data_IF_794156125191
#
_entry.id   IF_794156125191
#
_cell.length_a   1.000
_cell.length_b   1.000
_cell.length_c   1.000
_cell.angle_alpha   90.00
_cell.angle_beta   90.00
_cell.angle_gamma   90.00
#
_symmetry.space_group_name_H-M   'P 1'
#
loop_
_entity.id
_entity.type
_entity.pdbx_description
1 polymer ?
#
# COMPACT_ATOMS: atom_id res chain seq x y z
N UNK A 1 34.20 -50.73 -29.85
CA UNK A 1 34.53 -49.36 -29.82
C UNK A 1 33.23 -48.98 -29.81
N UNK A 2 32.77 -48.10 -28.49
CA UNK A 2 32.80 -47.23 -27.50
C UNK A 2 32.47 -45.71 -28.56
N UNK A 3 31.20 -45.83 -28.89
CA UNK A 3 31.09 -44.66 -29.32
C UNK A 3 29.18 -44.14 -29.06
N UNK A 4 28.71 -45.31 -28.88
CA UNK A 4 27.38 -45.21 -28.45
C UNK A 4 26.81 -44.52 -27.32
N UNK A 5 27.52 -44.00 -26.03
CA UNK A 5 27.08 -43.37 -24.99
C UNK A 5 27.00 -41.70 -24.48
N UNK A 6 27.83 -41.10 -25.24
CA UNK A 6 27.40 -39.84 -25.41
C UNK A 6 26.52 -38.59 -25.77
N UNK A 7 25.70 -39.24 -26.92
CA UNK A 7 24.74 -38.61 -26.89
C UNK A 7 23.71 -38.09 -26.12
N UNK A 8 23.60 -38.70 -24.80
CA UNK A 8 22.22 -39.07 -23.99
C UNK A 8 22.59 -37.86 -23.21
N UNK A 9 23.52 -36.31 -23.59
CA UNK A 9 23.92 -36.09 -22.34
C UNK A 9 23.98 -33.99 -22.10
N UNK A 10 23.00 -33.57 -23.34
CA UNK A 10 22.92 -32.35 -23.27
C UNK A 10 21.58 -32.06 -23.48
N UNK A 11 20.61 -33.28 -22.65
CA UNK A 11 18.95 -32.87 -23.22
C UNK A 11 18.65 -32.35 -21.56
N UNK A 12 19.02 -32.83 -20.49
CA UNK A 12 18.43 -32.40 -18.84
C UNK A 12 18.91 -30.96 -18.64
N UNK A 13 19.61 -30.23 -19.58
CA UNK A 13 20.07 -28.31 -18.82
C UNK A 13 18.81 -27.72 -19.55
N UNK A 14 18.44 -27.92 -20.53
CA UNK A 14 17.40 -26.87 -21.49
C UNK A 14 16.55 -27.09 -20.68
N UNK A 15 16.13 -27.80 -19.70
CA UNK A 15 14.38 -27.69 -19.09
C UNK A 15 14.07 -26.83 -17.62
N UNK A 16 15.17 -25.85 -17.59
CA UNK A 16 14.87 -24.47 -16.27
C UNK A 16 14.80 -23.07 -17.10
N UNK A 17 14.27 -22.98 -18.07
CA UNK A 17 14.10 -21.73 -19.03
C UNK A 17 12.71 -21.27 -19.20
N UNK A 18 11.56 -22.14 -18.97
CA UNK A 18 10.24 -21.59 -18.42
C UNK A 18 9.96 -20.71 -17.37
N UNK A 19 10.82 -19.55 -17.16
CA UNK A 19 10.30 -18.74 -16.32
C UNK A 19 9.18 -17.93 -16.77
N UNK A 20 7.83 -18.25 -16.56
CA UNK A 20 7.24 -17.45 -16.82
C UNK A 20 6.61 -16.24 -15.54
N UNK A 21 7.24 -15.35 -16.75
CA UNK A 21 7.32 -13.51 -16.09
C UNK A 21 5.97 -13.01 -16.42
N UNK A 22 5.02 -13.10 -14.86
CA UNK A 22 4.10 -12.93 -14.78
C UNK A 22 4.35 -11.19 -14.92
N UNK A 23 3.61 -10.22 -15.47
CA UNK A 23 4.05 -8.66 -15.61
C UNK A 23 3.96 -7.93 -14.23
N UNK A 24 4.60 -7.12 -13.93
CA UNK A 24 4.62 -6.29 -12.49
C UNK A 24 2.82 -5.88 -12.86
N UNK A 25 2.63 -5.15 -13.84
CA UNK A 25 1.00 -4.84 -13.45
C UNK A 25 0.28 -5.53 -13.56
N UNK A 26 0.36 -6.59 -13.92
CA UNK A 26 -0.78 -7.57 -13.33
C UNK A 26 -0.67 -8.50 -12.00
N UNK A 27 -0.03 -8.35 -10.91
CA UNK A 27 0.29 -7.91 -9.68
C UNK A 27 -0.29 -7.05 -8.81
N UNK A 28 -0.34 -6.03 -10.21
CA UNK A 28 -1.03 -4.67 -9.44
C UNK A 28 -2.39 -5.46 -8.83
N UNK A 29 -3.54 -5.99 -9.99
CA UNK A 29 -4.51 -6.38 -9.81
C UNK A 29 -5.05 -6.92 -9.19
N UNK A 30 -4.41 -8.03 -8.21
CA UNK A 30 -4.65 -8.70 -7.00
C UNK A 30 -4.28 -7.90 -5.77
N UNK A 31 -4.24 -6.92 -5.64
CA UNK A 31 -4.48 -5.61 -4.87
C UNK A 31 -5.56 -5.00 -4.29
N UNK A 32 -6.63 -5.42 -3.62
CA UNK A 32 -7.52 -4.99 -3.54
C UNK A 32 -8.03 -3.71 -2.44
N UNK A 33 -8.96 -3.53 -2.26
CA UNK A 33 -9.53 -2.78 -0.95
C UNK A 33 -10.02 -3.50 -0.54
N UNK A 34 -9.33 -3.44 1.50
CA UNK A 34 -9.52 -4.65 2.72
C UNK A 34 -7.50 -4.82 2.87
N UNK A 35 -6.74 -5.10 1.65
CA UNK A 35 -5.74 -5.79 1.99
C UNK A 35 -5.10 -5.36 2.82
N UNK A 36 -4.10 -5.57 4.04
CA UNK A 36 -3.06 -5.02 5.13
C UNK A 36 -2.03 -4.74 3.46
N UNK A 37 -1.33 -3.85 4.62
CA UNK A 37 -0.05 -2.99 4.14
C UNK A 37 0.96 -4.02 3.65
N UNK A 38 1.28 -4.96 4.56
CA UNK A 38 2.29 -5.97 4.63
C UNK A 38 1.88 -6.79 3.34
N UNK A 39 0.44 -7.43 3.19
CA UNK A 39 0.09 -8.18 1.98
C UNK A 39 0.38 -7.52 0.51
N UNK A 40 -0.14 -5.80 0.64
CA UNK A 40 0.70 -5.43 -0.45
C UNK A 40 1.71 -5.45 -1.16
N UNK A 41 2.91 -5.13 0.11
CA UNK A 41 4.14 -4.98 -0.31
C UNK A 41 4.11 -6.71 -0.31
N UNK A 42 4.06 -7.80 -0.15
CA UNK A 42 4.06 -9.21 -0.75
C UNK A 42 4.21 -9.53 -1.71
N UNK A 43 2.69 -8.53 -2.78
CA UNK A 43 2.25 -8.98 -3.70
C UNK A 43 2.53 -8.24 -4.82
N UNK A 44 2.86 -6.72 -4.81
CA UNK A 44 3.40 -5.51 -5.65
C UNK A 44 5.10 -5.09 -5.30
N UNK A 45 5.38 -5.59 -4.13
CA UNK A 45 6.95 -4.90 -3.57
C UNK A 45 6.46 -3.55 -3.18
N UNK A 46 7.71 -2.52 -3.10
CA UNK A 46 7.92 -1.51 -2.26
C UNK A 46 7.48 0.07 -3.16
N UNK A 47 6.87 0.93 -3.10
CA UNK A 47 6.54 1.60 -3.87
C UNK A 47 7.63 2.49 -4.18
N UNK A 48 7.44 2.98 -5.63
CA UNK A 48 7.92 3.63 -6.18
C UNK A 48 8.25 5.49 -5.23
N UNK A 49 6.89 6.05 -4.69
CA UNK A 49 6.56 6.73 -4.13
C UNK A 49 6.02 6.41 -2.85
N UNK A 50 5.97 7.28 -1.50
CA UNK A 50 4.94 7.06 -0.85
C UNK A 50 4.93 8.67 -0.04
N UNK A 51 3.63 8.70 0.67
CA UNK A 51 3.75 10.03 1.59
C UNK A 51 2.44 10.16 2.22
N UNK A 52 2.05 11.55 2.44
CA UNK A 52 0.71 11.53 3.10
C UNK A 52 0.00 12.17 2.51
N UNK A 53 -1.48 12.17 2.31
CA UNK A 53 -2.32 12.92 1.52
C UNK A 53 -4.11 12.49 2.63
N UNK A 54 -4.70 13.71 2.86
CA UNK A 54 -5.92 13.77 3.31
C UNK A 54 -5.68 12.92 4.37
N UNK A 55 -4.97 12.84 5.21
CA UNK A 55 -4.99 11.80 6.57
C UNK A 55 -4.73 10.80 6.43
N UNK A 56 -4.34 10.06 5.26
CA UNK A 56 -4.59 8.89 4.84
C UNK A 56 -2.82 8.40 4.09
N UNK A 57 -1.99 7.65 4.31
CA UNK A 57 -0.30 7.01 3.63
C UNK A 57 -1.48 6.45 2.42
N UNK A 58 -0.68 7.47 0.92
CA UNK A 58 -0.25 6.94 -0.11
C UNK A 58 0.66 6.10 -0.61
N UNK A 59 0.81 5.45 -1.40
CA UNK A 59 1.54 5.09 -2.10
C UNK A 59 1.69 5.23 -3.61
N UNK A 60 2.33 5.55 -4.62
CA UNK A 60 2.42 5.81 -5.85
C UNK A 60 3.43 4.54 -6.85
N UNK A 61 2.90 3.89 -7.57
CA UNK A 61 3.63 2.55 -8.18
C UNK A 61 3.86 2.80 -9.90
N UNK A 62 4.92 2.92 -10.31
CA UNK A 62 5.35 3.04 -11.51
C UNK A 62 5.18 1.78 -12.37
N UNK A 63 4.46 1.66 -13.31
CA UNK A 63 4.71 0.48 -14.57
C UNK A 63 4.69 1.38 -15.07
N UNK A 64 5.49 0.08 -16.41
CA UNK A 64 5.46 0.07 -17.94
C UNK A 64 4.92 -0.52 -18.34
N UNK A 65 3.80 -0.29 -19.63
CA UNK A 65 2.99 -0.67 -20.55
C UNK A 65 3.82 -0.49 -21.97
N UNK A 66 4.26 -1.22 -22.81
CA UNK A 66 4.64 -0.51 -24.07
C UNK A 66 5.55 0.69 -24.00
N UNK A 67 6.22 0.38 -23.05
CA UNK A 67 7.37 1.58 -22.96
C UNK A 67 6.54 2.78 -22.36
N UNK A 68 5.45 3.00 -22.30
CA UNK A 68 5.10 3.95 -21.48
C UNK A 68 4.12 3.74 -20.07
N UNK A 69 4.96 4.74 -19.45
CA UNK A 69 4.93 4.88 -18.04
C UNK A 69 3.32 4.65 -17.39
N UNK A 70 3.00 3.83 -16.85
CA UNK A 70 1.28 3.81 -16.23
C UNK A 70 1.65 4.16 -14.45
N UNK A 71 1.20 4.82 -13.75
CA UNK A 71 0.99 5.23 -12.20
C UNK A 71 -0.24 4.64 -12.15
N UNK A 72 0.36 4.22 -10.95
CA UNK A 72 -1.33 3.96 -9.98
C UNK A 72 -0.72 3.77 -8.57
N UNK A 73 -1.71 4.19 -8.15
CA UNK A 73 -1.82 4.71 -6.77
C UNK A 73 -2.75 3.85 -5.58
N UNK A 74 -2.35 3.79 -4.19
CA UNK A 74 -2.89 3.22 -3.65
C UNK A 74 -3.23 3.91 -1.85
N UNK A 75 -4.44 4.00 -1.43
CA UNK A 75 -4.34 4.59 -0.05
C UNK A 75 -4.61 3.61 0.93
N UNK A 76 -3.85 3.62 2.01
CA UNK A 76 -3.97 3.16 3.34
C UNK A 76 -4.74 4.12 4.35
N UNK A 77 -5.80 3.50 4.93
CA UNK A 77 -5.87 4.00 6.44
C UNK A 77 -6.04 2.83 7.14
N UNK A 78 -5.53 3.07 8.36
CA UNK A 78 -5.19 2.09 9.54
C UNK A 78 -4.52 0.94 8.96
N UNK A 79 -3.78 0.95 8.54
CA UNK A 79 -2.93 -0.32 7.55
C UNK A 79 -3.06 -0.74 6.88
N UNK A 80 -4.88 -0.47 6.30
CA UNK A 80 -5.70 -1.51 5.39
C UNK A 80 -5.81 -0.25 4.06
N UNK A 81 -5.64 -1.14 3.37
CA UNK A 81 -6.15 -0.44 1.48
C UNK A 81 -7.71 0.01 1.39
N UNK A 82 -7.72 1.47 0.97
CA UNK A 82 -9.23 2.08 0.88
C UNK A 82 -9.46 2.50 -0.45
N UNK A 83 -7.98 2.55 -0.65
CA UNK A 83 -8.50 2.71 -2.83
C UNK A 83 -6.96 2.46 -3.35
N UNK A 84 -7.65 1.69 -4.40
CA UNK A 84 -6.67 1.11 -5.41
C UNK A 84 -7.29 1.35 -6.78
N UNK A 85 -6.22 2.00 -7.43
CA UNK A 85 -7.02 2.81 -8.68
C UNK A 85 -5.23 3.86 -9.89
N UNK A 86 -5.82 4.47 -10.86
CA UNK A 86 -5.43 5.55 -11.15
C UNK A 86 -4.88 6.76 -10.30
N UNK A 87 -3.88 7.46 -10.20
CA UNK A 87 -3.87 8.83 -9.72
C UNK A 87 -4.37 9.97 -9.25
N UNK A 88 -4.50 9.97 -7.75
CA UNK A 88 -5.24 11.28 -7.13
C UNK A 88 -4.86 12.24 -6.46
N UNK A 89 -3.69 11.92 -6.40
CA UNK A 89 -2.84 12.44 -5.09
C UNK A 89 -2.13 13.23 -6.25
N UNK A 90 -1.34 14.38 -5.72
CA UNK A 90 -0.10 15.05 -6.47
C UNK A 90 0.82 14.70 -6.09
N UNK A 91 1.40 13.32 -5.57
CA UNK A 91 2.08 12.50 -5.44
C UNK A 91 3.11 12.28 -7.05
N UNK A 92 1.74 11.59 -7.57
CA UNK A 92 2.34 11.30 -9.02
C UNK A 92 2.52 12.32 -9.96
N UNK A 93 3.18 12.43 -10.87
CA UNK A 93 4.07 13.13 -11.77
C UNK A 93 2.54 13.57 -12.25
N UNK A 94 2.28 15.01 -12.74
CA UNK A 94 1.27 15.59 -13.67
C UNK A 94 1.27 14.54 -14.80
N UNK A 95 0.14 14.64 -15.11
CA UNK A 95 -1.02 14.16 -15.77
C UNK A 95 -0.83 15.26 -17.66
N UNK A 96 0.79 15.32 -18.13
CA UNK A 96 0.22 15.95 -19.33
C UNK A 96 0.28 15.25 -20.60
N UNK A 97 -0.80 14.77 -20.34
CA UNK A 97 -1.82 14.28 -21.82
C UNK A 97 -3.25 13.39 -21.85
N UNK A 98 -3.62 13.92 -22.82
CA UNK A 98 -5.38 13.56 -22.88
C UNK A 98 -5.25 11.81 -22.51
N UNK A 99 -5.80 11.43 -21.81
CA UNK A 99 -6.14 10.05 -21.43
C UNK A 99 -7.56 9.75 -20.89
N UNK A 100 -8.16 9.68 -21.74
CA UNK A 100 -9.82 9.42 -21.82
C UNK A 100 -9.64 7.89 -22.33
N UNK A 101 -9.68 7.13 -20.88
CA UNK A 101 -10.24 5.64 -20.56
C UNK A 101 -10.49 5.71 -18.75
N UNK A 102 -11.67 6.23 -19.18
CA UNK A 102 -13.23 5.62 -18.02
C UNK A 102 -13.54 4.18 -18.69
N UNK A 103 -13.14 3.35 -17.83
CA UNK A 103 -14.45 3.29 -16.78
C UNK A 103 -14.59 2.15 -15.62
N UNK A 104 -14.56 2.90 -14.63
CA UNK A 104 -15.36 1.84 -13.39
C UNK A 104 -14.70 0.24 -12.96
N UNK A 105 -14.37 0.63 -11.71
CA UNK A 105 -14.68 -0.14 -10.45
C UNK A 105 -14.37 0.92 -9.25
N UNK A 106 -15.08 1.58 -9.35
CA UNK A 106 -15.42 2.60 -7.94
C UNK A 106 -17.14 2.44 -7.52
N UNK A 107 -17.76 1.24 -6.84
CA UNK A 107 -18.45 1.21 -6.04
C UNK A 107 -18.62 2.11 -4.92
N UNK A 108 -19.28 3.14 -4.59
CA UNK A 108 -19.20 4.40 -3.50
C UNK A 108 -19.88 3.68 -2.95
N UNK A 109 -19.51 2.98 -1.79
CA UNK A 109 -20.78 2.62 -0.74
C UNK A 109 -20.43 3.99 0.21
N UNK A 110 -20.88 4.76 0.07
CA UNK A 110 -21.98 6.01 1.23
C UNK A 110 -22.61 5.62 2.30
N UNK A 111 -22.57 5.47 3.21
CA UNK A 111 -23.39 5.08 4.21
C UNK A 111 -24.48 6.86 4.23
N UNK A 112 -25.72 6.51 3.53
CA UNK A 112 -26.90 7.35 3.70
C UNK A 112 -28.03 6.85 4.34
N UNK A 113 -27.94 7.31 5.92
CA UNK A 113 -29.13 7.49 6.95
C UNK A 113 -30.22 6.74 6.33
N UNK A 114 -30.46 6.09 7.65
CA UNK A 114 -32.12 5.80 7.66
C UNK A 114 -32.25 5.14 8.55
N UNK A 115 -32.47 5.78 9.86
CA UNK A 115 -33.89 5.42 10.95
C UNK A 115 -33.85 6.25 11.85
N UNK A 116 -34.81 7.32 12.16
CA UNK A 116 -35.29 8.07 13.00
C UNK A 116 -36.18 7.60 13.95
N UNK A 117 -35.47 7.50 15.31
CA UNK A 117 -37.00 7.40 16.54
C UNK A 117 -36.36 7.99 17.72
N UNK A 118 -37.52 9.13 18.11
CA UNK A 118 -37.76 9.98 19.06
C UNK A 118 -38.07 8.84 20.36
N UNK A 119 -37.41 8.80 21.95
CA UNK A 119 -37.42 10.03 22.73
C UNK A 119 -37.20 9.38 24.09
N UNK A 120 -37.26 10.05 25.03
CA UNK A 120 -36.46 11.29 25.89
C UNK A 120 -36.13 10.91 27.07
N UNK A 121 -35.42 11.97 27.64
CA UNK A 121 -35.89 12.68 29.23
C UNK A 121 -33.85 11.99 29.81
N UNK A 122 -33.47 13.28 30.19
CA UNK A 122 -33.06 13.56 31.80
C UNK A 122 -31.71 12.44 32.33
N UNK A 123 -30.84 13.62 32.82
CA UNK A 123 -30.46 14.19 33.77
C UNK A 123 -29.01 14.30 34.17
N UNK A 124 -28.84 15.54 34.73
CA UNK A 124 -27.61 16.36 34.81
C UNK A 124 -26.76 15.50 35.59
N UNK A 125 -25.75 15.80 35.62
CA UNK A 125 -24.21 15.77 36.36
C UNK A 125 -23.50 16.30 35.82
N UNK A 126 -22.99 17.63 36.08
CA UNK A 126 -21.93 18.09 36.69
C UNK A 126 -20.62 17.30 37.19
N UNK A 127 -19.62 17.50 37.12
CA UNK A 127 -18.53 17.61 38.30
C UNK A 127 -17.18 17.58 37.22
N UNK A 128 -16.56 18.93 38.08
CA UNK A 128 -15.32 18.84 38.18
C UNK A 128 -14.22 18.60 38.60
N UNK A 129 -13.04 19.02 38.28
CA UNK A 129 -11.91 18.44 38.98
C UNK A 129 -10.59 17.49 37.90
N UNK A 130 -9.54 18.35 37.26
CA UNK A 130 -8.15 18.77 38.29
C UNK A 130 -7.15 17.67 38.13
N UNK A 131 -6.70 18.06 38.53
CA UNK A 131 -5.01 17.52 38.58
C UNK A 131 -4.10 17.04 37.28
N UNK A 132 -3.27 17.32 36.68
CA UNK A 132 -1.67 17.42 37.40
C UNK A 132 -0.79 16.95 37.84
N UNK A 133 0.26 16.56 37.39
CA UNK A 133 1.37 15.93 37.58
C UNK A 133 2.43 15.49 37.11
N UNK A 134 3.23 16.61 36.89
CA UNK A 134 4.78 16.79 36.27
C UNK A 134 5.64 15.07 36.77
N UNK A 135 6.32 14.69 36.04
CA UNK A 135 7.47 13.73 36.96
C UNK A 135 8.61 14.02 35.31
N UNK A 136 9.23 14.81 35.99
CA UNK A 136 10.76 15.03 35.93
C UNK A 136 11.82 13.72 36.21
N UNK A 137 12.32 13.08 35.55
CA UNK A 137 13.44 12.38 35.84
C UNK A 137 14.35 12.66 34.86
N UNK A 138 15.84 13.23 35.91
CA UNK A 138 17.15 13.82 35.81
C UNK A 138 17.75 12.19 35.80
N UNK A 139 18.45 11.47 34.88
CA UNK A 139 20.03 11.25 35.03
C UNK A 139 20.51 10.47 35.31
N UNK A 140 21.79 9.65 34.82
CA UNK A 140 22.69 10.55 34.70
C UNK A 140 24.42 10.15 33.35
N UNK A 141 24.70 11.30 33.11
CA UNK A 141 25.55 11.07 32.22
C UNK A 141 26.76 9.90 32.79
N UNK A 142 27.61 9.34 31.49
CA UNK A 142 28.62 8.46 32.01
C UNK A 142 29.93 9.63 31.04
N UNK A 143 30.65 10.05 31.95
CA UNK A 143 32.27 10.53 31.50
C UNK A 143 33.00 9.55 31.81
N UNK A 144 33.61 8.51 30.86
CA UNK A 144 35.03 8.09 31.12
C UNK A 144 36.16 8.85 30.58
N UNK A 145 37.29 9.71 31.02
CA UNK A 145 38.28 10.53 30.42
C UNK A 145 39.78 9.42 30.99
N UNK A 146 40.58 9.63 30.35
CA UNK A 146 41.90 8.87 30.60
C UNK A 146 42.26 7.52 30.93
N UNK A 147 43.12 7.21 30.37
CA UNK A 147 44.44 6.89 30.52
C UNK A 147 45.12 6.61 28.88
#
# INVERSE_FOLDING_TARGET
MRILKTLLRPFIVVSFLTSCATGQLGRFETVGTGMDKTDVVDAVGSPTRSGKWKGRTVWVYQFYKDKKPVWKEIHFKDQVVVYTGVPVSPLAPPKNGPSKEAETSANPVSPENSMESKTPNGKVIENNGSSGIDSKKESPATFIEVE
#
